data_IF_344846983108
#
_entry.id   IF_344846983108
#
_cell.length_a   1.000
_cell.length_b   1.000
_cell.length_c   1.000
_cell.angle_alpha   90.00
_cell.angle_beta   90.00
_cell.angle_gamma   90.00
#
_symmetry.space_group_name_H-M   'P 1'
#
loop_
_entity.id
_entity.type
_entity.pdbx_description
1 polymer ?
#
# COMPACT_ATOMS: atom_id res chain seq x y z
N UNK A 1 8.30 3.51 -7.91
CA UNK A 1 7.52 2.59 -7.34
C UNK A 1 6.14 2.49 -8.35
N UNK A 2 5.09 2.01 -8.22
CA UNK A 2 3.95 2.29 -8.42
C UNK A 2 3.33 3.02 -8.21
N UNK A 3 2.70 3.70 -7.11
CA UNK A 3 2.57 5.46 -6.72
C UNK A 3 2.57 5.90 -6.94
N UNK A 4 3.89 6.34 -7.72
CA UNK A 4 4.53 7.23 -8.19
C UNK A 4 3.65 7.54 -9.58
N UNK A 5 3.27 6.65 -10.16
CA UNK A 5 2.66 5.98 -11.76
C UNK A 5 1.60 6.67 -11.65
N UNK A 6 0.98 5.96 -10.31
CA UNK A 6 -0.86 7.01 -10.19
C UNK A 6 -0.38 7.73 -9.58
N UNK A 7 0.23 8.77 -8.84
CA UNK A 7 -0.01 10.25 -8.77
C UNK A 7 0.56 11.01 -10.33
N UNK A 8 1.30 10.42 -11.01
CA UNK A 8 1.48 11.08 -12.12
C UNK A 8 0.63 11.20 -13.38
N UNK A 9 -0.53 9.65 -13.01
CA UNK A 9 -1.80 9.76 -13.79
C UNK A 9 -2.75 10.69 -13.14
N UNK A 10 -3.38 10.56 -11.95
CA UNK A 10 -3.96 11.34 -11.13
C UNK A 10 -3.71 12.92 -11.30
N UNK A 11 -2.56 13.45 -11.54
CA UNK A 11 -2.15 14.55 -12.35
C UNK A 11 -2.56 15.11 -13.42
N UNK A 12 -2.59 14.02 -14.39
CA UNK A 12 -3.11 13.91 -16.38
C UNK A 12 -4.36 14.74 -15.99
N UNK A 13 -4.50 15.23 -17.22
CA UNK A 13 -5.89 16.13 -17.29
C UNK A 13 -6.84 14.83 -17.33
N UNK A 14 -8.10 15.42 -17.05
CA UNK A 14 -9.37 14.32 -17.32
C UNK A 14 -9.90 13.88 -18.28
N UNK A 15 -10.14 15.31 -19.37
CA UNK A 15 -9.92 14.86 -20.77
C UNK A 15 -9.68 15.38 -21.87
N UNK A 16 -9.59 14.90 -23.19
CA UNK A 16 -8.55 15.93 -24.28
C UNK A 16 -6.98 15.54 -24.20
N UNK A 17 -6.40 16.41 -24.90
CA UNK A 17 -5.08 16.02 -24.83
C UNK A 17 -4.12 15.73 -24.12
N UNK A 18 -3.41 14.49 -23.72
CA UNK A 18 -3.06 13.79 -22.50
C UNK A 18 -3.94 13.45 -21.50
N UNK A 19 -4.58 13.25 -21.54
CA UNK A 19 -5.91 12.38 -20.88
C UNK A 19 -5.45 10.79 -21.03
N UNK A 20 -5.29 10.06 -20.20
CA UNK A 20 -4.77 8.36 -19.50
C UNK A 20 -5.88 8.12 -20.51
N UNK A 21 -5.92 6.68 -20.58
CA UNK A 21 -6.93 5.95 -21.31
C UNK A 21 -7.73 5.05 -20.72
N UNK A 22 -8.79 4.44 -20.33
CA UNK A 22 -9.69 3.63 -19.69
C UNK A 22 -8.77 2.32 -18.75
N UNK A 23 -7.99 1.76 -19.85
CA UNK A 23 -7.24 0.85 -20.11
C UNK A 23 -6.05 0.96 -19.21
N UNK A 24 -5.31 2.18 -19.45
CA UNK A 24 -4.52 2.82 -18.69
C UNK A 24 -4.35 2.56 -17.44
N UNK A 25 -5.64 3.44 -16.88
CA UNK A 25 -6.03 3.59 -15.47
C UNK A 25 -6.52 2.27 -14.65
N UNK A 26 -6.83 1.31 -15.39
CA UNK A 26 -7.60 -0.18 -15.05
C UNK A 26 -6.01 -0.95 -14.65
N UNK A 27 -4.54 -1.06 -15.74
CA UNK A 27 -3.62 -1.72 -15.99
C UNK A 27 -2.85 -1.38 -14.31
N UNK A 28 -2.77 0.25 -14.26
CA UNK A 28 -2.24 0.94 -12.39
C UNK A 28 -3.30 0.62 -11.76
N UNK A 29 -4.64 0.00 -11.44
CA UNK A 29 -5.57 -0.03 -10.68
C UNK A 29 -4.98 -1.93 -10.04
N UNK A 30 -5.04 -2.58 -11.34
CA UNK A 30 -4.10 -4.10 -10.75
C UNK A 30 -3.05 -3.81 -10.32
N UNK A 31 -2.40 -3.20 -11.01
CA UNK A 31 -0.82 -2.96 -10.34
C UNK A 31 -0.63 -2.57 -8.92
N UNK A 32 -1.43 -1.61 -8.73
CA UNK A 32 -1.82 -0.73 -7.11
C UNK A 32 -2.25 -1.96 -6.45
N UNK A 33 -3.37 -3.02 -6.42
CA UNK A 33 -3.84 -3.76 -5.69
C UNK A 33 -2.97 -5.10 -5.43
N UNK A 34 -2.22 -5.30 -6.59
CA UNK A 34 -0.89 -6.40 -6.33
C UNK A 34 -0.10 -5.95 -5.22
N UNK A 35 0.64 -4.46 -5.74
CA UNK A 35 1.24 -3.60 -4.44
C UNK A 35 0.87 -3.53 -2.87
N UNK A 36 -0.85 -3.36 -2.96
CA UNK A 36 -1.50 -3.50 -1.69
C UNK A 36 -1.24 -4.76 -1.16
N UNK A 37 -1.31 -6.08 -1.78
CA UNK A 37 -1.45 -7.32 -1.24
C UNK A 37 -0.48 -7.97 -0.86
N UNK A 38 0.92 -7.34 -1.34
CA UNK A 38 2.22 -7.54 -1.20
C UNK A 38 2.45 -6.71 -0.30
N UNK A 39 2.31 -5.50 0.60
CA UNK A 39 2.34 -4.59 2.01
C UNK A 39 1.62 -5.24 2.92
N UNK A 40 0.14 -6.37 2.66
CA UNK A 40 -0.74 -6.74 3.63
C UNK A 40 0.51 -8.32 4.15
N UNK A 41 1.08 -8.58 2.98
CA UNK A 41 1.90 -10.06 3.30
C UNK A 41 2.60 -9.78 4.25
N UNK A 42 3.84 -8.86 3.98
CA UNK A 42 4.82 -7.96 4.95
C UNK A 42 3.79 -7.71 6.03
N UNK A 43 3.25 -7.37 6.44
CA UNK A 43 2.29 -6.39 7.83
C UNK A 43 2.16 -7.93 8.85
N UNK A 44 1.53 -8.97 7.71
CA UNK A 44 1.73 -10.50 8.44
C UNK A 44 2.56 -11.11 8.88
N UNK A 45 3.75 -11.05 7.90
CA UNK A 45 5.00 -11.55 8.64
C UNK A 45 5.93 -11.15 9.81
N UNK A 46 5.46 -9.41 10.21
CA UNK A 46 5.95 -8.60 11.25
C UNK A 46 5.16 -9.14 12.53
N UNK A 47 3.88 -8.68 12.04
CA UNK A 47 3.05 -9.06 13.14
C UNK A 47 3.00 -10.35 14.00
N UNK A 48 3.08 -11.59 13.12
CA UNK A 48 4.17 -12.77 13.23
C UNK A 48 5.36 -12.72 14.06
N UNK A 49 6.22 -12.35 13.62
CA UNK A 49 7.54 -11.97 14.02
C UNK A 49 7.65 -11.01 15.49
N UNK A 50 6.70 -10.50 15.75
CA UNK A 50 6.70 -9.70 16.72
C UNK A 50 6.04 -10.36 18.30
N UNK A 51 4.47 -11.66 17.97
CA UNK A 51 4.73 -12.26 18.81
C UNK A 51 5.00 -13.32 18.93
N UNK A 52 6.27 -14.22 18.39
CA UNK A 52 7.38 -15.06 18.54
C UNK A 52 8.28 -14.25 19.51
N UNK A 53 8.72 -13.15 19.11
CA UNK A 53 9.65 -12.21 19.87
C UNK A 53 9.18 -11.51 21.60
N UNK A 54 7.43 -11.47 21.68
CA UNK A 54 6.75 -11.13 22.57
C UNK A 54 7.19 -12.66 23.42
N UNK A 55 6.89 -13.68 23.18
CA UNK A 55 6.86 -14.83 23.31
C UNK A 55 7.88 -15.26 24.25
N UNK A 56 9.00 -15.51 23.55
CA UNK A 56 10.65 -14.99 23.78
C UNK A 56 10.61 -14.52 24.85
N UNK A 57 10.55 -13.29 25.11
CA UNK A 57 10.46 -11.96 26.03
C UNK A 57 9.91 -12.19 27.41
N UNK A 58 9.08 -13.15 27.04
CA UNK A 58 8.01 -13.47 28.71
C UNK A 58 8.40 -14.73 29.12
N UNK A 59 9.18 -15.50 28.63
CA UNK A 59 9.58 -16.38 29.11
C UNK A 59 11.00 -16.59 29.50
N UNK A 60 11.94 -15.71 28.94
CA UNK A 60 13.21 -15.53 29.53
C UNK A 60 13.66 -13.70 28.98
N UNK A 61 14.31 -13.12 30.45
CA UNK A 61 14.14 -11.53 29.30
C UNK A 61 15.22 -11.15 28.75
N UNK A 62 15.69 -10.94 27.77
CA UNK A 62 17.10 -10.70 27.04
C UNK A 62 16.79 -9.05 26.35
N UNK A 63 17.60 -8.13 26.33
CA UNK A 63 17.87 -6.94 25.63
C UNK A 63 17.86 -6.69 24.48
N UNK A 64 18.27 -7.71 23.70
CA UNK A 64 18.45 -7.93 22.29
C UNK A 64 16.88 -8.04 21.60
N UNK A 65 16.37 -9.21 22.15
CA UNK A 65 14.48 -9.49 21.78
C UNK A 65 14.03 -8.29 22.07
N UNK A 66 14.53 -7.36 23.40
CA UNK A 66 14.10 -6.34 23.45
C UNK A 66 13.35 -5.25 22.12
N UNK A 67 14.89 -4.85 21.98
CA UNK A 67 15.60 -4.08 20.91
C UNK A 67 14.76 -4.17 19.72
N UNK A 68 14.90 -5.78 19.50
CA UNK A 68 13.83 -6.36 18.06
C UNK A 68 12.49 -6.01 18.05
N UNK A 69 12.08 -5.99 19.05
CA UNK A 69 10.39 -6.21 19.36
C UNK A 69 9.96 -4.52 18.90
N UNK A 70 11.42 -3.57 20.07
CA UNK A 70 10.91 -2.03 19.27
C UNK A 70 11.24 -1.71 17.80
N UNK A 71 12.06 -2.24 17.01
CA UNK A 71 12.66 -2.33 15.70
C UNK A 71 10.96 -2.76 15.09
N UNK A 72 10.39 -3.86 15.03
CA UNK A 72 9.82 -4.73 14.54
C UNK A 72 8.01 -3.71 14.84
N UNK A 73 8.00 -2.91 16.03
CA UNK A 73 7.18 -2.29 16.26
C UNK A 73 7.12 -0.87 15.17
N UNK A 74 8.27 -0.37 14.78
CA UNK A 74 8.46 0.79 14.09
C UNK A 74 8.33 0.19 12.53
N UNK A 75 8.82 -1.06 12.17
CA UNK A 75 8.59 -1.50 10.89
C UNK A 75 7.17 -1.87 10.74
N UNK A 76 6.30 -2.19 11.64
CA UNK A 76 4.70 -2.35 11.65
C UNK A 76 4.50 -1.20 11.13
N UNK A 77 4.38 0.10 11.78
CA UNK A 77 3.84 1.65 11.97
C UNK A 77 3.84 2.20 10.11
N UNK A 78 5.38 1.89 9.69
CA UNK A 78 5.98 2.15 8.71
C UNK A 78 4.94 1.41 7.10
N UNK A 79 4.90 0.21 7.49
CA UNK A 79 3.86 -0.96 6.42
C UNK A 79 2.59 -0.44 6.77
N UNK A 80 2.19 -0.18 7.65
CA UNK A 80 0.96 0.35 8.02
C UNK A 80 0.53 2.09 7.17
N UNK A 81 1.58 2.73 7.33
CA UNK A 81 1.81 4.09 6.69
C UNK A 81 1.59 3.43 5.02
N UNK A 82 2.16 2.80 4.58
CA UNK A 82 2.25 2.62 3.31
C UNK A 82 1.18 1.59 2.64
N UNK A 83 0.31 0.78 3.68
CA UNK A 83 -1.01 0.08 3.17
C UNK A 83 -1.94 1.31 2.85
N UNK A 84 -2.01 2.61 3.95
CA UNK A 84 -2.96 3.37 4.03
C UNK A 84 -2.89 4.57 2.65
N UNK A 85 -1.36 4.54 2.55
CA UNK A 85 -1.16 5.46 1.38
C UNK A 85 -1.26 4.77 -0.03
N UNK A 86 -1.12 3.52 -0.18
CA UNK A 86 -1.73 2.72 -1.30
C UNK A 86 -2.99 2.52 -1.74
N UNK A 87 -3.54 2.60 -0.27
CA UNK A 87 -5.34 2.49 -0.63
C UNK A 87 -5.86 3.77 -0.96
N UNK A 88 -5.10 4.61 -0.25
CA UNK A 88 -5.70 6.10 -0.69
C UNK A 88 -5.72 6.30 -2.22
N UNK A 89 -4.41 6.12 -2.60
CA UNK A 89 -4.59 6.36 -4.06
C UNK A 89 -5.17 5.37 -4.83
N UNK A 90 -5.70 4.31 -5.02
CA UNK A 90 -6.38 3.11 -5.12
C UNK A 90 -7.85 3.87 -5.69
N UNK A 91 -8.22 4.28 -4.27
CA UNK A 91 -9.81 4.87 -4.18
C UNK A 91 -9.76 6.46 -5.13
N UNK A 92 -8.74 6.94 -4.89
CA UNK A 92 -8.46 7.79 -6.22
C UNK A 92 -8.70 7.66 -6.98
N UNK A 93 -8.05 6.44 -7.93
CA UNK A 93 -7.85 5.87 -9.28
C UNK A 93 -9.25 5.32 -9.61
N UNK A 94 -9.78 4.54 -7.99
CA UNK A 94 -11.11 4.03 -8.68
C UNK A 94 -12.09 5.20 -9.06
N UNK A 95 -11.77 6.50 -8.44
CA UNK A 95 -13.24 7.43 -9.16
C UNK A 95 -12.66 7.93 -10.21
N UNK A 96 -11.46 8.06 -10.38
CA UNK A 96 -10.51 9.13 -11.87
C UNK A 96 -11.61 7.78 -12.89
N UNK A 97 -11.17 6.50 -12.91
CA UNK A 97 -12.17 5.21 -13.87
C UNK A 97 -13.57 5.56 -13.97
N UNK A 98 -14.45 5.81 -12.63
CA UNK A 98 -15.65 6.07 -12.97
C UNK A 98 -16.10 7.28 -13.89
N UNK A 99 -15.22 8.49 -13.33
CA UNK A 99 -15.43 9.55 -14.19
C UNK A 99 -15.82 9.54 -15.70
N UNK A 100 -14.33 8.48 -15.85
CA UNK A 100 -14.12 8.25 -17.59
C UNK A 100 -15.15 7.75 -17.77
N UNK A 101 -15.51 6.71 -17.31
CA UNK A 101 -16.77 5.59 -17.49
C UNK A 101 -17.86 6.33 -17.80
N UNK A 102 -18.45 7.26 -16.86
CA UNK A 102 -19.41 7.77 -17.11
C UNK A 102 -19.53 8.92 -18.14
N UNK A 103 -18.18 9.53 -18.67
CA UNK A 103 -18.03 10.37 -19.88
C UNK A 103 -18.30 9.58 -20.97
N UNK A 104 -17.70 8.44 -21.07
CA UNK A 104 -17.93 7.87 -21.97
C UNK A 104 -19.43 7.33 -22.89
N UNK A 105 -20.29 7.11 -21.85
CA UNK A 105 -21.46 6.66 -21.94
C UNK A 105 -22.24 7.14 -22.45
#
# INVERSE_FOLDING_TARGET
>A
MIENHIRTLLEAPEAGEGAPTLAHIEDLLTAGYARAMAIEGEQWRIQRRIVDVALQLADDFNELQACELRRLAHDLREVESDLAGIGALIRSLRARANDVRANAA
#
